data_IF_148710046938
#
_entry.id   IF_148710046938
#
_cell.length_a   1.000
_cell.length_b   1.000
_cell.length_c   1.000
_cell.angle_alpha   90.00
_cell.angle_beta   90.00
_cell.angle_gamma   90.00
#
_symmetry.space_group_name_H-M   'P 1'
#
loop_
_entity.id
_entity.type
_entity.pdbx_description
1 polymer ?
#
# COMPACT_ATOMS: atom_id res chain seq x y z
N UNK A 1 -19.52 37.02 7.44
CA UNK A 1 -20.37 36.86 8.37
C UNK A 1 -20.87 35.53 8.67
N UNK A 2 -20.99 34.34 9.34
CA UNK A 2 -21.34 33.03 9.34
C UNK A 2 -23.04 33.66 10.34
N UNK A 3 -24.28 32.99 9.35
CA UNK A 3 -25.08 33.44 9.96
C UNK A 3 -26.33 31.97 10.44
N UNK A 4 -25.34 30.59 10.51
CA UNK A 4 -25.68 29.83 10.89
C UNK A 4 -25.24 29.49 12.61
N UNK A 5 -24.72 30.13 13.36
CA UNK A 5 -24.53 29.90 14.46
C UNK A 5 -23.07 29.03 14.95
N UNK A 6 -22.46 28.96 15.96
CA UNK A 6 -21.41 28.90 16.41
C UNK A 6 -21.67 27.37 16.34
N UNK A 7 -22.63 26.54 16.38
CA UNK A 7 -22.75 25.20 16.72
C UNK A 7 -22.32 24.71 15.43
N UNK A 8 -22.99 25.07 13.91
CA UNK A 8 -23.29 24.51 13.09
C UNK A 8 -21.76 24.75 12.30
N UNK A 9 -20.81 25.88 12.93
CA UNK A 9 -19.32 25.96 12.48
C UNK A 9 -18.24 24.81 13.29
N UNK A 10 -18.38 24.57 14.24
CA UNK A 10 -18.04 23.57 14.67
C UNK A 10 -18.06 22.28 14.37
N UNK A 11 -19.87 22.07 13.97
CA UNK A 11 -19.84 20.63 13.20
C UNK A 11 -19.29 20.52 11.99
N UNK A 12 -19.25 21.67 11.13
CA UNK A 12 -18.89 21.63 9.81
C UNK A 12 -16.83 21.65 9.58
N UNK A 13 -16.53 22.09 10.71
CA UNK A 13 -14.95 21.62 10.55
C UNK A 13 -14.85 20.94 11.25
N UNK A 14 -15.21 20.20 12.01
CA UNK A 14 -15.00 18.75 12.61
C UNK A 14 -15.33 17.89 11.66
N UNK A 15 -16.37 17.94 10.63
CA UNK A 15 -16.79 16.81 9.82
C UNK A 15 -15.42 16.91 8.40
N UNK A 16 -15.27 18.05 8.24
CA UNK A 16 -14.40 18.34 7.14
C UNK A 16 -13.30 17.81 7.45
N UNK A 17 -12.44 17.69 8.73
CA UNK A 17 -11.31 17.26 9.41
C UNK A 17 -11.57 15.52 9.13
N UNK A 18 -12.92 15.57 9.61
CA UNK A 18 -12.64 14.16 10.17
C UNK A 18 -12.98 13.07 8.81
N UNK A 19 -13.52 13.99 7.42
CA UNK A 19 -13.85 13.30 6.18
C UNK A 19 -12.32 13.30 5.55
N UNK A 20 -11.59 14.45 6.00
CA UNK A 20 -10.13 14.38 4.83
C UNK A 20 -9.25 13.12 5.48
N UNK A 21 -9.27 12.93 7.00
CA UNK A 21 -8.55 12.07 7.93
C UNK A 21 -8.90 11.06 6.87
N UNK A 22 -10.02 10.35 7.38
CA UNK A 22 -10.68 9.02 6.85
C UNK A 22 -10.31 8.59 5.49
N UNK A 23 -10.37 9.90 4.10
CA UNK A 23 -10.00 9.53 3.21
C UNK A 23 -8.30 9.23 2.87
N UNK A 24 -7.75 10.09 3.24
CA UNK A 24 -5.92 9.26 3.68
C UNK A 24 -5.96 7.89 3.95
N UNK A 25 -6.15 7.77 5.56
CA UNK A 25 -6.47 6.91 6.01
C UNK A 25 -6.85 5.08 5.38
N UNK A 26 -8.05 5.74 4.75
CA UNK A 26 -8.79 4.87 4.11
C UNK A 26 -7.51 4.15 2.38
N UNK A 27 -7.14 4.87 1.74
CA UNK A 27 -5.71 5.22 0.71
C UNK A 27 -4.70 4.17 1.59
N UNK A 28 -4.24 4.96 2.77
CA UNK A 28 -3.32 3.39 3.45
C UNK A 28 -3.71 2.37 3.84
N UNK A 29 -4.80 2.34 4.40
CA UNK A 29 -5.32 0.97 4.57
C UNK A 29 -5.56 0.13 3.36
N UNK A 30 -5.71 0.54 2.31
CA UNK A 30 -5.72 0.14 0.97
C UNK A 30 -4.61 -0.17 0.21
N UNK A 31 -3.58 0.50 0.26
CA UNK A 31 -2.09 -0.27 0.57
C UNK A 31 -1.74 -1.06 1.24
N UNK A 32 -1.77 -0.75 2.49
CA UNK A 32 -1.31 -2.16 3.70
C UNK A 32 -1.94 -3.49 3.23
N UNK A 33 -3.52 -3.45 2.50
CA UNK A 33 -3.77 -4.76 1.93
C UNK A 33 -3.41 -5.06 0.59
N UNK A 34 -3.06 -4.69 -0.38
CA UNK A 34 -2.16 -4.29 -1.39
C UNK A 34 -0.91 -5.32 -0.90
N UNK A 35 -0.12 -4.79 -0.33
CA UNK A 35 1.42 -5.24 0.12
C UNK A 35 1.30 -6.73 0.97
N UNK A 36 0.03 -6.92 1.79
CA UNK A 36 -0.32 -8.16 2.19
C UNK A 36 -0.72 -9.34 0.99
N UNK A 37 -1.57 -8.44 0.35
CA UNK A 37 -1.73 -9.57 -1.07
C UNK A 37 -0.29 -10.01 -1.54
N UNK A 38 0.38 -9.21 -1.72
CA UNK A 38 2.00 -9.63 -2.44
C UNK A 38 2.66 -10.26 -1.69
N UNK A 39 2.45 -9.85 -0.37
CA UNK A 39 4.23 -10.19 0.41
C UNK A 39 3.59 -12.06 0.47
N UNK A 40 2.35 -12.21 1.04
CA UNK A 40 1.78 -13.51 1.98
C UNK A 40 0.55 -14.05 0.68
N UNK A 41 0.46 -14.87 -0.58
CA UNK A 41 -0.82 -14.76 -1.08
C UNK A 41 -0.91 -15.88 -0.46
N UNK A 42 -0.33 -16.95 0.02
CA UNK A 42 -1.15 -18.01 0.06
C UNK A 42 -1.75 -17.66 1.80
N UNK A 43 -1.61 -17.05 3.05
CA UNK A 43 -1.99 -17.03 3.97
C UNK A 43 -3.08 -15.84 4.24
N UNK A 44 -2.74 -14.58 2.64
CA UNK A 44 -3.59 -13.49 2.51
C UNK A 44 -4.93 -14.55 1.84
N UNK A 45 -4.72 -14.98 0.90
CA UNK A 45 -6.09 -16.29 -0.10
C UNK A 45 -7.12 -16.27 0.88
N UNK A 46 -6.49 -17.60 1.93
CA UNK A 46 -7.38 -18.05 2.98
C UNK A 46 -8.14 -16.56 3.88
N UNK A 47 -7.48 -15.90 4.25
CA UNK A 47 -7.70 -14.20 5.03
C UNK A 47 -8.63 -13.42 4.65
N UNK A 48 -8.34 -12.94 3.00
CA UNK A 48 -9.09 -12.54 2.41
C UNK A 48 -10.49 -12.56 1.81
N UNK A 49 -10.82 -13.58 2.42
CA UNK A 49 -12.42 -14.15 2.24
C UNK A 49 -13.59 -14.19 3.76
N UNK A 50 -12.44 -13.59 4.54
CA UNK A 50 -13.10 -13.01 5.95
C UNK A 50 -14.05 -11.44 5.41
N UNK A 51 -14.87 -10.88 5.50
CA UNK A 51 -15.51 -9.88 5.52
C UNK A 51 -14.85 -9.24 6.89
N UNK A 52 -14.58 -9.75 8.09
CA UNK A 52 -13.93 -9.85 8.88
C UNK A 52 -12.31 -8.73 9.30
N UNK A 53 -11.85 -9.47 7.87
CA UNK A 53 -10.65 -8.31 7.55
C UNK A 53 -10.85 -6.47 7.40
N UNK A 54 -11.83 -7.16 6.08
CA UNK A 54 -12.11 -5.64 5.55
C UNK A 54 -13.12 -4.77 6.85
N UNK A 55 -14.25 -5.56 7.07
CA UNK A 55 -14.96 -4.99 8.27
C UNK A 55 -13.55 -4.17 9.49
N UNK A 56 -12.46 -4.60 10.17
CA UNK A 56 -11.62 -4.21 10.88
C UNK A 56 -10.70 -3.38 10.54
N UNK A 57 -10.83 -3.14 9.26
CA UNK A 57 -9.45 -1.87 8.71
C UNK A 57 -10.51 -0.74 8.46
N UNK A 58 -12.10 -0.85 7.92
CA UNK A 58 -12.89 0.18 8.12
C UNK A 58 -12.85 0.62 9.42
N UNK A 59 -13.19 0.53 10.18
CA UNK A 59 -13.02 0.33 12.13
C UNK A 59 -12.20 1.15 12.21
N UNK A 60 -10.95 0.45 12.49
CA UNK A 60 -9.60 1.39 12.49
C UNK A 60 -9.56 2.21 11.79
N UNK A 61 -9.74 2.62 10.57
CA UNK A 61 -9.31 4.27 9.69
C UNK A 61 -10.61 5.17 10.85
N UNK A 62 -12.05 4.28 10.68
CA UNK A 62 -13.05 5.77 11.34
C UNK A 62 -12.45 5.84 12.34
N UNK A 63 -12.30 4.59 13.52
CA UNK A 63 -11.71 4.99 14.96
C UNK A 63 -10.49 6.17 14.79
N UNK A 64 -9.55 6.14 13.85
CA UNK A 64 -8.11 6.95 13.93
C UNK A 64 -8.60 8.55 13.78
N UNK A 65 -9.41 8.39 12.82
CA UNK A 65 -10.24 9.48 12.26
C UNK A 65 -10.79 9.97 13.49
N UNK A 66 -11.85 9.72 14.16
CA UNK A 66 -12.11 10.57 15.40
C UNK A 66 -11.40 10.50 16.23
N UNK A 67 -9.94 9.54 16.67
CA UNK A 67 -9.50 10.14 17.76
C UNK A 67 -8.56 11.51 17.12
N UNK A 68 -8.39 11.56 15.90
CA UNK A 68 -8.08 13.12 15.54
C UNK A 68 -8.41 13.89 15.89
N UNK A 69 -9.78 14.11 15.24
CA UNK A 69 -10.97 14.99 15.47
C UNK A 69 -11.61 15.22 16.75
N UNK A 70 -11.31 14.31 17.73
CA UNK A 70 -11.71 14.81 18.88
C UNK A 70 -11.04 15.89 19.99
N UNK A 71 -9.27 16.09 20.11
CA UNK A 71 -9.07 17.14 20.81
C UNK A 71 -9.75 18.12 21.15
N UNK A 72 -10.22 19.09 19.92
CA UNK A 72 -10.40 20.25 20.38
C UNK A 72 -11.17 19.90 21.26
N UNK A 73 -12.75 19.34 21.04
CA UNK A 73 -14.06 18.94 21.82
C UNK A 73 -13.31 18.92 23.06
N UNK A 74 -12.43 18.27 23.51
CA UNK A 74 -11.82 17.66 25.28
C UNK A 74 -11.11 18.62 25.96
N UNK A 75 -10.29 19.57 25.46
CA UNK A 75 -8.97 20.68 26.06
C UNK A 75 -8.66 21.60 25.11
N UNK A 76 -8.43 21.45 23.72
CA UNK A 76 -7.65 22.05 22.81
C UNK A 76 -8.27 22.89 22.51
N UNK A 77 -9.50 23.44 23.13
CA UNK A 77 -10.11 24.65 22.77
C UNK A 77 -9.98 25.96 22.65
N UNK A 78 -9.91 26.68 21.61
CA UNK A 78 -9.72 28.35 21.71
C UNK A 78 -10.75 28.88 22.43
N UNK A 79 -10.21 29.84 23.55
CA UNK A 79 -10.95 30.63 23.78
C UNK A 79 -11.29 31.87 23.36
N UNK A 80 -12.38 32.49 22.64
CA UNK A 80 -12.71 33.70 22.15
C UNK A 80 -13.17 32.71 20.37
N UNK A 81 -12.95 31.96 20.16
CA UNK A 81 -12.93 31.59 18.83
C UNK A 81 -14.68 32.13 17.88
N UNK A 82 -15.04 32.33 19.13
CA UNK A 82 -16.78 32.56 18.51
C UNK A 82 -17.37 33.94 18.54
N UNK A 83 -16.25 35.22 19.23
CA UNK A 83 -16.55 36.74 19.39
C UNK A 83 -16.77 37.23 17.74
N UNK A 84 -16.17 36.93 16.88
CA UNK A 84 -15.81 37.35 15.56
C UNK A 84 -17.33 37.06 14.65
N UNK A 85 -18.20 36.32 14.64
CA UNK A 85 -19.06 35.69 14.37
C UNK A 85 -17.93 34.98 12.60
N UNK A 86 -17.06 34.64 12.90
CA UNK A 86 -16.07 34.20 11.65
C UNK A 86 -16.04 32.91 11.95
N UNK A 87 -16.10 32.21 10.97
CA UNK A 87 -16.37 30.29 11.26
C UNK A 87 -14.80 30.15 10.74
N UNK A 88 -14.11 29.46 11.74
CA UNK A 88 -12.62 29.44 11.31
C UNK A 88 -12.04 28.16 11.90
N UNK A 89 -11.37 27.30 11.64
CA UNK A 89 -10.27 26.33 12.38
C UNK A 89 -9.68 26.56 13.27
N UNK A 90 -9.60 26.07 14.51
CA UNK A 90 -8.54 26.10 15.86
C UNK A 90 -7.69 26.16 15.52
N UNK A 91 -6.91 27.62 15.73
CA UNK A 91 -5.54 27.93 15.87
C UNK A 91 -4.94 27.73 16.44
N UNK A 92 -5.10 26.65 17.65
CA UNK A 92 -4.52 26.33 18.86
C UNK A 92 -2.96 25.56 18.09
N UNK A 93 -1.75 25.91 17.97
CA UNK A 93 -0.61 25.18 17.50
C UNK A 93 -0.23 24.18 17.76
N UNK A 94 -0.61 23.65 19.21
CA UNK A 94 -0.67 21.93 19.69
C UNK A 94 -1.42 21.36 18.75
N UNK A 95 -2.34 21.78 18.57
CA UNK A 95 -3.47 20.79 17.77
C UNK A 95 -3.25 20.57 16.59
N UNK A 96 -2.98 22.22 15.74
CA UNK A 96 -2.64 21.87 14.19
C UNK A 96 -1.41 20.84 14.31
N UNK A 97 -0.23 21.05 14.83
CA UNK A 97 0.81 20.11 14.68
C UNK A 97 0.23 18.51 14.81
N UNK A 98 -0.17 18.39 16.37
CA UNK A 98 -0.68 16.91 16.06
C UNK A 98 -1.68 16.30 14.89
N UNK A 99 -2.62 17.06 14.47
CA UNK A 99 -3.72 17.27 13.50
C UNK A 99 -2.90 16.71 12.23
N UNK A 100 -1.89 17.75 11.77
CA UNK A 100 -1.22 17.59 10.19
C UNK A 100 -0.36 15.98 10.80
N UNK A 101 0.17 15.48 11.72
CA UNK A 101 1.38 14.50 12.02
C UNK A 101 0.23 13.52 11.70
N UNK A 102 -0.61 12.97 12.42
CA UNK A 102 -1.79 12.08 12.40
C UNK A 102 -2.52 11.82 10.87
N UNK A 103 -2.93 13.08 10.49
CA UNK A 103 -3.97 12.98 9.45
C UNK A 103 -3.17 12.81 8.01
N UNK A 104 -2.15 13.30 7.67
CA UNK A 104 -1.23 13.55 6.80
C UNK A 104 0.55 12.66 6.62
N UNK A 105 1.16 13.31 7.89
CA UNK A 105 2.43 12.82 7.50
C UNK A 105 3.12 11.18 8.10
N UNK A 106 1.91 10.73 9.33
CA UNK A 106 2.15 9.39 9.26
C UNK A 106 1.72 8.43 8.07
N UNK A 107 0.15 8.74 7.87
CA UNK A 107 -0.05 7.81 6.68
C UNK A 107 0.67 7.80 5.50
N UNK A 108 1.66 9.05 5.16
CA UNK A 108 2.24 9.60 3.91
C UNK A 108 3.53 8.68 4.16
N UNK A 109 4.36 9.03 5.35
CA UNK A 109 5.43 7.38 5.19
C UNK A 109 5.33 6.39 5.44
N UNK A 110 3.89 5.58 5.86
CA UNK A 110 3.63 3.76 5.56
C UNK A 110 3.23 3.89 4.42
N UNK A 111 2.61 4.94 3.66
CA UNK A 111 2.22 4.66 2.45
C UNK A 111 3.79 4.71 1.28
N UNK A 112 4.74 5.49 1.62
CA UNK A 112 5.71 5.45 1.04
C UNK A 112 6.63 3.92 1.59
N UNK A 113 6.95 3.50 2.57
CA UNK A 113 6.92 2.36 3.29
C UNK A 113 6.76 1.27 2.27
N UNK A 114 5.01 1.21 2.62
CA UNK A 114 4.76 0.09 1.25
C UNK A 114 5.04 0.17 0.07
N UNK A 115 5.03 1.09 -0.53
CA UNK A 115 5.15 1.38 -1.82
C UNK A 115 6.67 0.65 -2.14
N UNK A 116 7.38 1.35 -1.53
CA UNK A 116 9.05 0.27 -1.88
C UNK A 116 8.83 -0.60 -1.28
N UNK A 117 8.49 -1.06 -0.37
CA UNK A 117 8.63 -2.86 -0.15
C UNK A 117 7.45 -3.63 -1.48
N UNK A 118 6.68 -2.95 -1.97
CA UNK A 118 6.13 -3.81 -3.13
C UNK A 118 6.94 -4.01 -4.01
N UNK A 119 7.40 -2.72 -4.60
CA UNK A 119 8.64 -2.68 -5.69
C UNK A 119 9.28 -3.86 -5.71
N UNK A 120 10.05 -3.84 -4.40
CA UNK A 120 11.50 -4.64 -4.26
C UNK A 120 10.86 -6.08 -4.16
N UNK A 121 9.41 -6.11 -3.78
CA UNK A 121 8.95 -7.73 -3.76
C UNK A 121 8.62 -8.32 -5.25
N UNK A 122 8.27 -7.25 -5.88
CA UNK A 122 8.22 -7.73 -7.47
C UNK A 122 9.20 -7.66 -8.04
N UNK A 123 10.38 -6.78 -8.02
CA UNK A 123 11.28 -6.92 -8.99
C UNK A 123 11.84 -8.57 -8.56
N UNK A 124 12.28 -8.33 -7.03
CA UNK A 124 12.77 -10.38 -6.40
C UNK A 124 11.82 -11.06 -7.94
N UNK A 125 10.55 -11.13 -7.64
CA UNK A 125 9.80 -11.89 -8.21
C UNK A 125 10.14 -12.08 -10.01
N UNK A 126 10.11 -11.13 -10.40
CA UNK A 126 10.30 -10.78 -12.17
C UNK A 126 12.04 -11.59 -11.92
N UNK A 127 12.81 -11.07 -11.20
CA UNK A 127 14.49 -11.69 -11.50
C UNK A 127 14.28 -12.95 -11.37
N UNK A 128 13.58 -13.66 -10.58
CA UNK A 128 13.66 -15.06 -10.15
C UNK A 128 12.68 -16.01 -11.23
N UNK A 129 11.55 -15.46 -11.78
CA UNK A 129 11.22 -15.57 -12.92
C UNK A 129 11.87 -15.91 -14.14
N UNK A 130 12.62 -14.63 -14.47
CA UNK A 130 13.23 -14.80 -15.85
C UNK A 130 14.77 -15.68 -15.80
N UNK A 131 14.93 -16.26 -14.43
CA UNK A 131 16.00 -17.43 -14.07
C UNK A 131 15.71 -18.96 -14.13
N UNK A 132 14.70 -18.66 -13.88
CA UNK A 132 13.74 -19.94 -14.37
C UNK A 132 13.26 -19.96 -16.06
N UNK A 133 13.09 -19.31 -16.56
CA UNK A 133 12.91 -19.46 -18.06
C UNK A 133 14.18 -19.20 -18.52
N UNK A 134 15.44 -18.76 -18.41
CA UNK A 134 16.74 -18.73 -19.02
C UNK A 134 16.97 -20.28 -18.55
N UNK A 135 17.17 -21.01 -17.57
CA UNK A 135 17.43 -22.31 -17.17
C UNK A 135 16.05 -23.34 -17.73
N UNK A 136 15.21 -23.07 -18.08
CA UNK A 136 13.88 -23.74 -18.92
C UNK A 136 14.37 -23.85 -20.27
N UNK A 137 14.69 -22.91 -20.85
CA UNK A 137 15.17 -22.46 -22.40
C UNK A 137 17.09 -23.26 -22.75
N UNK A 138 17.92 -22.89 -21.79
CA UNK A 138 18.97 -23.71 -21.64
C UNK A 138 19.02 -25.55 -21.86
N UNK A 139 17.80 -26.14 -20.68
CA UNK A 139 17.70 -27.26 -20.56
C UNK A 139 17.20 -27.88 -21.93
N UNK A 140 16.36 -27.02 -22.48
CA UNK A 140 15.67 -27.32 -23.89
C UNK A 140 16.12 -27.77 -25.17
N UNK A 141 17.52 -26.39 -25.27
CA UNK A 141 18.62 -26.37 -25.71
C UNK A 141 19.56 -27.79 -25.94
N UNK A 142 20.18 -27.85 -24.52
CA UNK A 142 20.68 -29.20 -23.91
C UNK A 142 19.87 -30.93 -24.66
N UNK A 143 18.76 -30.85 -24.18
CA UNK A 143 17.74 -31.93 -24.78
C UNK A 143 17.72 -32.12 -26.07
N UNK A 144 17.62 -30.73 -26.98
CA UNK A 144 17.43 -31.26 -28.57
C UNK A 144 18.68 -31.49 -29.30
N UNK A 145 20.01 -30.75 -28.74
CA UNK A 145 21.16 -31.46 -29.04
C UNK A 145 21.30 -33.13 -28.89
N UNK A 146 20.83 -32.94 -27.78
CA UNK A 146 21.26 -34.48 -27.61
C UNK A 146 20.29 -35.48 -28.46
N UNK A 147 19.32 -35.30 -28.65
CA UNK A 147 18.48 -36.13 -29.97
C UNK A 147 18.90 -36.17 -31.53
N UNK A 148 19.70 -34.82 -31.92
CA UNK A 148 20.34 -34.45 -32.77
C UNK A 148 21.40 -35.62 -33.07
N UNK A 149 22.19 -35.36 -31.93
CA UNK A 149 23.59 -36.77 -31.43
C UNK A 149 22.93 -37.88 -31.67
N UNK A 150 21.72 -38.28 -31.56
CA UNK A 150 21.11 -39.75 -31.41
C UNK A 150 20.80 -40.08 -32.98
N UNK A 151 20.35 -39.53 -33.45
CA UNK A 151 19.79 -39.64 -34.84
C UNK A 151 21.11 -39.69 -36.48
N UNK A 152 21.99 -38.90 -35.40
CA UNK A 152 22.94 -38.85 -36.46
C UNK A 152 24.11 -39.95 -36.02
N UNK A 153 23.71 -40.42 -35.54
CA UNK A 153 24.55 -41.93 -34.97
C UNK A 153 23.61 -42.83 -35.43
N UNK A 154 23.61 -43.02 -36.31
CA UNK A 154 22.28 -44.43 -36.64
C UNK A 154 22.95 -43.93 -38.77
N UNK A 155 23.66 -42.97 -39.01
CA UNK A 155 23.96 -42.96 -40.25
C UNK A 155 26.03 -42.10 -40.11
N UNK A 156 26.27 -43.48 -40.41
CA UNK A 156 27.82 -42.46 -40.79
C UNK A 156 28.66 -42.72 -39.67
N UNK A 157 29.65 -43.52 -39.27
CA UNK A 157 31.23 -43.45 -38.70
C UNK A 157 31.45 -42.66 -39.58
N UNK A 158 32.40 -41.22 -39.10
CA UNK A 158 33.29 -40.33 -39.17
C UNK A 158 33.20 -39.01 -38.99
N UNK A 159 34.08 -38.62 -38.03
CA UNK A 159 34.35 -37.33 -38.01
C UNK A 159 33.11 -36.10 -38.16
N UNK A 160 32.59 -35.83 -36.69
CA UNK A 160 32.91 -34.26 -36.35
C UNK A 160 32.47 -33.93 -34.67
N UNK A 161 33.68 -33.66 -34.51
CA UNK A 161 33.67 -32.89 -32.76
C UNK A 161 32.86 -31.95 -32.97
N UNK A 162 31.87 -32.24 -31.94
CA UNK A 162 30.53 -31.36 -31.76
C UNK A 162 30.80 -29.62 -31.26
N UNK A 163 30.86 -28.90 -32.09
CA UNK A 163 31.05 -27.41 -31.35
C UNK A 163 29.26 -27.11 -30.68
N UNK A 164 29.28 -27.63 -29.36
CA UNK A 164 28.49 -26.85 -28.44
C UNK A 164 28.96 -26.39 -27.66
N UNK A 165 29.82 -24.94 -28.10
CA UNK A 165 30.54 -24.19 -26.90
C UNK A 165 30.59 -23.11 -27.21
N UNK A 166 29.87 -22.50 -27.22
CA UNK A 166 29.72 -20.94 -27.09
C UNK A 166 28.20 -20.76 -26.93
#
# INVERSE_FOLDING_TARGET
SWVFGWLLCDIWVSLDILLCTASILSLCAISVDRYLAVTQPLTYSRRRRSKRLAFGMILVVWCSSVLITCPPMFGWYEIGRHKDQTCRYNRNTGYVIFSAMGSFFIPMVVMLYVYLRISCVIARRHNHLGQIDNRTMRSQKLVGCKEESETERGSSEEDNVIKCTR
#
